data_IF_185470146310
#
_entry.id   IF_185470146310
#
_cell.length_a   1.000
_cell.length_b   1.000
_cell.length_c   1.000
_cell.angle_alpha   90.00
_cell.angle_beta   90.00
_cell.angle_gamma   90.00
#
_symmetry.space_group_name_H-M   'P 1'
#
loop_
_entity.id
_entity.type
_entity.pdbx_description
1 polymer ?
#
# COMPACT_ATOMS: atom_id res chain seq x y z
N UNK A 1 -14.85 5.20 -0.03
CA UNK A 1 -13.27 4.44 -0.03
C UNK A 1 -12.84 4.77 1.36
N UNK A 2 -12.34 3.61 2.20
CA UNK A 2 -11.56 3.61 3.60
C UNK A 2 -10.68 4.76 3.36
N UNK A 3 -10.66 6.12 3.83
CA UNK A 3 -9.65 7.00 3.55
C UNK A 3 -8.28 6.49 4.51
N UNK A 4 -8.18 5.41 4.82
CA UNK A 4 -7.47 5.08 6.33
C UNK A 4 -6.34 4.10 5.77
N UNK A 5 -4.97 4.17 6.67
CA UNK A 5 -4.33 2.69 6.15
C UNK A 5 -4.61 1.64 7.00
N UNK A 6 -4.50 0.04 5.60
CA UNK A 6 -5.46 -0.83 6.40
C UNK A 6 -4.54 -1.53 7.38
N UNK A 7 -3.14 -1.31 7.29
CA UNK A 7 -2.45 -1.79 8.15
C UNK A 7 -3.06 -1.62 9.84
N UNK A 8 -2.89 -2.55 11.14
CA UNK A 8 -3.64 -2.20 12.02
C UNK A 8 -2.60 -1.03 12.87
N UNK A 9 -3.64 -0.56 13.61
CA UNK A 9 -2.96 0.91 14.49
C UNK A 9 -2.33 1.60 13.46
N UNK A 10 -2.48 2.25 12.21
CA UNK A 10 -1.85 2.79 11.35
C UNK A 10 -2.85 4.06 11.24
N UNK A 11 -3.36 5.02 12.09
CA UNK A 11 -4.44 6.23 11.57
C UNK A 11 -4.24 6.94 10.28
N UNK A 12 -2.98 6.63 9.52
CA UNK A 12 -2.62 7.54 8.69
C UNK A 12 -3.57 7.95 7.54
N UNK A 13 -4.18 8.81 7.11
CA UNK A 13 -5.25 8.96 5.83
C UNK A 13 -4.46 9.00 4.50
N UNK A 14 -5.35 8.47 3.81
CA UNK A 14 -4.58 8.55 2.15
C UNK A 14 -4.84 9.72 1.95
N UNK A 15 -4.97 10.69 2.19
CA UNK A 15 -5.47 12.16 1.60
C UNK A 15 -4.04 12.99 2.44
N UNK A 16 -3.55 12.85 3.04
CA UNK A 16 -2.11 13.14 3.65
C UNK A 16 -0.87 12.64 2.67
N UNK A 17 -0.40 13.76 2.20
CA UNK A 17 0.56 14.03 1.08
C UNK A 17 1.96 13.77 1.17
N UNK A 18 2.49 13.57 2.65
CA UNK A 18 3.58 13.38 3.44
C UNK A 18 4.17 11.86 3.13
N UNK A 19 3.21 11.01 2.61
CA UNK A 19 3.56 9.25 2.14
C UNK A 19 2.87 8.83 1.11
N UNK A 20 3.66 8.22 0.58
CA UNK A 20 2.75 7.26 -0.70
C UNK A 20 2.11 6.28 -0.08
N UNK A 21 1.04 6.00 -0.59
CA UNK A 21 -0.22 4.64 -0.52
C UNK A 21 0.22 4.11 -1.72
N UNK A 22 0.07 2.30 -1.17
CA UNK A 22 -0.33 1.18 -2.34
C UNK A 22 -1.56 0.53 -2.32
N UNK A 23 -2.11 0.66 -3.42
CA UNK A 23 -3.15 -0.42 -3.38
C UNK A 23 -3.08 -2.02 -2.99
N UNK A 24 -3.85 -2.88 -2.67
CA UNK A 24 -3.36 -3.95 -2.80
C UNK A 24 -2.90 -4.45 -3.83
N UNK A 25 -2.76 -5.47 -4.13
CA UNK A 25 -1.97 -6.19 -5.80
C UNK A 25 -3.71 -6.89 -5.96
N UNK A 26 -3.45 -6.64 -7.37
CA UNK A 26 -4.30 -7.69 -7.83
C UNK A 26 -3.76 -9.18 -8.20
N UNK A 27 -2.61 -9.63 -7.93
CA UNK A 27 -2.06 -10.91 -8.20
C UNK A 27 -2.50 -11.41 -6.93
N UNK A 28 -3.49 -12.64 -6.87
CA UNK A 28 -4.10 -13.48 -5.73
C UNK A 28 -2.57 -13.43 -4.65
N UNK A 29 -1.50 -14.09 -4.93
CA UNK A 29 -0.58 -14.82 -4.30
C UNK A 29 -0.11 -13.49 -3.46
N UNK A 30 -0.04 -12.50 -4.39
CA UNK A 30 0.88 -11.30 -3.47
C UNK A 30 -0.01 -10.33 -2.67
N UNK A 31 -0.98 -10.67 -3.14
CA UNK A 31 -2.46 -9.98 -2.11
C UNK A 31 -2.93 -10.58 -0.80
N UNK A 32 -2.41 -12.25 -1.15
CA UNK A 32 -2.69 -12.52 0.33
C UNK A 32 -1.97 -12.73 1.40
N UNK A 33 -0.42 -12.26 0.78
CA UNK A 33 0.65 -12.16 1.60
C UNK A 33 0.54 -10.66 2.69
N UNK A 34 -0.04 -9.84 1.48
CA UNK A 34 -0.44 -8.16 1.82
C UNK A 34 -1.59 -8.32 3.59
N UNK A 35 -2.23 -9.38 3.35
CA UNK A 35 -3.49 -9.61 3.72
C UNK A 35 -3.54 -9.87 5.39
N UNK A 36 -2.45 -11.47 5.09
CA UNK A 36 -1.80 -12.04 6.55
C UNK A 36 -1.13 -11.25 7.06
N UNK A 37 0.02 -10.47 6.50
CA UNK A 37 0.87 -9.08 7.17
C UNK A 37 0.04 -8.14 7.86
N UNK A 38 -1.25 -7.70 7.30
CA UNK A 38 -2.50 -6.93 8.08
C UNK A 38 -3.29 -7.45 9.35
N UNK A 39 -3.07 -8.65 9.26
CA UNK A 39 -3.41 -9.63 10.26
C UNK A 39 -5.09 -8.97 10.96
N UNK A 40 -5.88 -8.46 9.97
CA UNK A 40 -7.03 -8.00 9.93
C UNK A 40 -7.90 -9.15 9.10
N UNK A 41 -9.14 -9.66 9.85
CA UNK A 41 -10.11 -10.36 9.53
C UNK A 41 -11.09 -9.83 8.88
N UNK A 42 -11.08 -8.68 8.55
CA UNK A 42 -12.30 -8.47 7.46
C UNK A 42 -11.82 -7.73 6.32
N UNK A 43 -10.35 -8.44 5.76
CA UNK A 43 -9.98 -8.26 4.69
C UNK A 43 -9.40 -9.79 4.16
N UNK A 44 -10.04 -10.62 4.90
CA UNK A 44 -9.75 -12.11 4.78
C UNK A 44 -10.63 -12.53 3.98
N UNK A 45 -11.86 -12.22 3.85
CA UNK A 45 -13.34 -12.12 3.17
C UNK A 45 -13.35 -11.69 1.99
N UNK A 46 -12.53 -10.77 1.22
CA UNK A 46 -12.60 -10.15 0.40
C UNK A 46 -11.61 -10.37 -1.22
N UNK A 47 -11.85 -10.11 -2.20
CA UNK A 47 -11.22 -10.56 -3.24
C UNK A 47 -10.17 -9.54 -3.30
N UNK A 48 -8.75 -10.09 -4.18
CA UNK A 48 -7.98 -9.02 -4.46
C UNK A 48 -8.54 -7.60 -5.01
N UNK A 49 -9.45 -7.75 -6.19
CA UNK A 49 -10.14 -6.70 -7.06
C UNK A 49 -11.11 -5.21 -5.78
N UNK A 50 -11.74 -6.19 -4.98
CA UNK A 50 -11.82 -5.34 -3.77
C UNK A 50 -11.51 -4.85 -2.84
N UNK A 51 -9.77 -5.83 -2.55
CA UNK A 51 -8.62 -5.11 -2.00
C UNK A 51 -8.02 -4.29 -2.55
N UNK A 52 -7.76 -4.20 -3.56
CA UNK A 52 -7.40 -2.99 -4.47
C UNK A 52 -8.31 -2.02 -4.78
N UNK A 53 -9.22 -1.94 -5.02
CA UNK A 53 -10.40 -0.94 -5.07
C UNK A 53 -10.62 -0.24 -3.86
N UNK A 54 -10.16 -0.49 -2.56
CA UNK A 54 -10.66 -0.04 -1.72
C UNK A 54 -10.18 0.06 -0.34
N UNK A 55 -8.56 -0.35 -0.59
CA UNK A 55 -7.63 -0.26 0.76
C UNK A 55 -6.55 -0.22 0.17
N UNK A 56 -6.16 0.21 0.74
CA UNK A 56 -4.40 1.01 0.89
C UNK A 56 -3.39 0.93 1.94
N UNK A 57 -1.98 0.31 1.68
CA UNK A 57 -1.03 0.82 2.88
C UNK A 57 -0.03 1.88 2.34
N UNK A 58 0.37 2.52 3.52
CA UNK A 58 1.32 3.73 3.61
C UNK A 58 2.77 3.27 3.15
N UNK A 59 3.50 3.83 2.63
CA UNK A 59 4.89 3.58 2.67
C UNK A 59 5.63 2.85 3.58
N UNK A 60 5.05 3.85 5.14
CA UNK A 60 5.99 3.15 6.03
C UNK A 60 5.64 1.17 6.32
N UNK A 61 4.87 1.02 5.86
CA UNK A 61 4.81 -0.68 6.06
C UNK A 61 5.43 -1.35 4.95
N UNK A 62 6.17 -0.87 4.03
CA UNK A 62 7.26 -1.35 2.92
C UNK A 62 8.55 -1.33 3.12
N UNK A 63 9.16 -1.85 3.53
CA UNK A 63 10.94 -1.89 2.80
C UNK A 63 10.95 -1.16 1.80
N UNK A 64 12.03 -0.45 2.03
CA UNK A 64 12.65 0.44 0.82
C UNK A 64 12.51 -0.49 -0.51
N UNK A 65 13.20 -1.36 -0.19
CA UNK A 65 14.16 -2.32 -0.95
C UNK A 65 12.85 -2.88 -1.65
N UNK A 66 11.56 -3.21 -1.42
CA UNK A 66 10.11 -3.37 -1.67
C UNK A 66 9.92 -2.51 -2.70
N UNK A 67 9.79 -1.13 -2.61
CA UNK A 67 9.20 0.33 -3.30
C UNK A 67 10.31 -0.09 -4.65
N UNK A 68 9.94 -0.70 -5.61
CA UNK A 68 10.57 -0.41 -6.75
C UNK A 68 10.50 0.76 -7.29
N UNK A 69 11.50 1.79 -7.13
CA UNK A 69 11.81 3.21 -7.95
C UNK A 69 11.18 2.94 -9.13
N UNK A 70 9.81 2.84 -9.60
CA UNK A 70 9.35 3.51 -10.78
C UNK A 70 9.84 5.00 -11.15
N UNK A 71 10.82 5.48 -10.80
CA UNK A 71 10.94 6.86 -11.07
C UNK A 71 12.53 7.37 -12.26
N UNK A 72 12.09 6.46 -13.20
CA UNK A 72 12.82 7.24 -14.81
C UNK A 72 12.01 8.32 -15.55
N UNK A 73 12.30 9.14 -15.48
CA UNK A 73 13.43 10.35 -15.13
C UNK A 73 13.04 11.74 -14.75
N UNK A 74 14.14 12.59 -14.11
CA UNK A 74 14.52 13.96 -14.95
C UNK A 74 15.70 14.36 -13.92
N UNK A 75 16.95 14.40 -14.68
CA UNK A 75 18.17 14.93 -14.09
C UNK A 75 17.89 16.59 -14.11
N UNK A 76 18.49 17.29 -12.89
CA UNK A 76 19.16 18.72 -12.73
C UNK A 76 20.29 19.00 -11.86
N UNK A 77 21.07 18.97 -12.82
CA UNK A 77 22.38 19.81 -12.22
C UNK A 77 23.06 19.95 -11.27
N UNK A 78 24.42 19.40 -10.75
CA UNK A 78 25.41 20.51 -10.96
C UNK A 78 25.82 20.47 -9.25
N UNK A 79 27.02 20.06 -8.62
CA UNK A 79 28.04 20.52 -8.29
C UNK A 79 29.46 19.57 -8.08
#
# INVERSE_FOLDING_TARGET
MPNFCAAPNCTRKSTQSDLAFFRFPRDPARCQKWVENCRRADLEDKTPDQLNKHYRLCAKHFETSMICRTMHFAEASEN
#
